data_IF_460194708424
#
_entry.id   IF_460194708424
#
_cell.length_a   1.000
_cell.length_b   1.000
_cell.length_c   1.000
_cell.angle_alpha   90.00
_cell.angle_beta   90.00
_cell.angle_gamma   90.00
#
_symmetry.space_group_name_H-M   'P 1'
#
loop_
_entity.id
_entity.type
_entity.pdbx_description
1 polymer ?
#
# COMPACT_ATOMS: atom_id res chain seq x y z
N UNK A 1 10.52 -8.90 -10.56
CA UNK A 1 11.31 -8.67 -11.48
C UNK A 1 10.81 -8.54 -13.02
N UNK A 2 10.30 -10.06 -13.16
CA UNK A 2 9.56 -10.22 -14.33
C UNK A 2 8.21 -10.51 -14.68
N UNK A 3 8.08 -8.99 -14.23
CA UNK A 3 6.31 -8.88 -14.03
C UNK A 3 5.35 -9.51 -13.77
N UNK A 4 5.46 -10.73 -12.63
CA UNK A 4 4.69 -11.55 -12.13
C UNK A 4 3.65 -10.92 -10.72
N UNK A 5 4.39 -9.54 -10.31
CA UNK A 5 3.38 -9.05 -9.29
C UNK A 5 3.39 -7.34 -9.49
N UNK A 6 2.52 -6.66 -9.42
CA UNK A 6 2.29 -5.50 -9.93
C UNK A 6 3.38 -4.53 -8.86
N UNK A 7 3.91 -3.41 -9.45
CA UNK A 7 4.53 -2.06 -8.93
C UNK A 7 4.13 -2.00 -6.85
N UNK A 8 2.82 -1.89 -7.08
CA UNK A 8 2.11 -1.75 -5.78
C UNK A 8 2.03 -2.76 -4.88
N UNK A 9 1.74 -4.22 -5.18
CA UNK A 9 2.06 -5.08 -4.29
C UNK A 9 3.11 -5.42 -4.19
N UNK A 10 4.27 -5.46 -5.17
CA UNK A 10 5.68 -5.59 -4.64
C UNK A 10 5.89 -4.54 -3.48
N UNK A 11 5.50 -3.62 -3.56
CA UNK A 11 5.28 -2.13 -2.39
C UNK A 11 4.85 -2.64 -1.09
N UNK A 12 3.92 -3.47 -1.35
CA UNK A 12 3.49 -3.90 -0.28
C UNK A 12 3.78 -4.60 0.49
N UNK A 13 4.57 -5.82 -0.26
CA UNK A 13 5.32 -6.86 0.50
C UNK A 13 6.10 -6.08 0.97
N UNK A 14 7.45 -5.06 0.54
CA UNK A 14 8.41 -4.90 1.08
C UNK A 14 8.20 -3.68 2.08
N UNK A 15 6.89 -3.26 1.94
CA UNK A 15 6.58 -2.69 3.75
C UNK A 15 6.17 -3.77 4.53
N UNK A 16 5.55 -4.59 4.19
CA UNK A 16 5.44 -5.66 5.47
C UNK A 16 6.80 -6.68 5.70
N UNK A 17 7.74 -6.76 4.99
CA UNK A 17 8.69 -7.20 5.51
C UNK A 17 9.42 -6.07 6.43
N UNK A 18 9.33 -5.57 5.72
CA UNK A 18 10.06 -4.07 6.62
C UNK A 18 9.60 -3.31 8.23
N UNK A 19 8.52 -4.67 9.17
CA UNK A 19 7.85 -4.05 9.71
C UNK A 19 6.87 -3.09 10.14
N UNK A 20 6.14 -2.64 8.66
CA UNK A 20 4.99 -2.01 8.39
C UNK A 20 3.70 -2.38 8.89
N UNK A 21 2.68 -1.74 8.98
CA UNK A 21 1.58 -2.52 8.96
C UNK A 21 0.71 -1.24 9.40
N UNK A 22 -1.17 -1.29 8.99
CA UNK A 22 -2.10 -0.92 9.43
C UNK A 22 -2.38 -0.81 10.63
N UNK A 23 -2.00 -1.33 11.77
CA UNK A 23 -2.84 -1.72 12.92
C UNK A 23 -1.68 0.07 13.76
N UNK A 24 -0.51 -0.23 13.01
CA UNK A 24 0.53 0.95 13.90
C UNK A 24 0.75 2.50 12.71
N UNK A 25 0.25 3.48 13.46
CA UNK A 25 0.11 4.78 12.05
C UNK A 25 1.67 4.92 12.25
N UNK A 26 2.26 4.70 13.25
CA UNK A 26 3.58 5.01 13.35
C UNK A 26 4.55 4.69 12.65
N UNK A 27 3.93 3.14 12.15
CA UNK A 27 4.98 2.12 11.16
C UNK A 27 3.91 1.93 10.37
N UNK A 28 3.05 2.93 9.97
CA UNK A 28 2.59 2.84 8.16
C UNK A 28 3.03 2.65 7.29
N UNK A 29 2.21 1.72 6.20
CA UNK A 29 2.65 1.38 5.00
C UNK A 29 3.64 2.42 4.21
N UNK A 30 4.02 2.98 3.45
CA UNK A 30 5.03 3.91 2.83
C UNK A 30 5.02 3.55 1.17
N UNK A 31 4.49 4.89 0.49
CA UNK A 31 4.47 4.95 -1.10
C UNK A 31 5.27 5.97 -1.14
N UNK A 32 6.34 5.72 -2.89
CA UNK A 32 6.64 7.16 -3.10
C UNK A 32 5.43 8.11 -3.50
N UNK A 33 5.75 9.38 -3.79
CA UNK A 33 5.16 10.07 -4.41
C UNK A 33 5.49 9.68 -5.98
N UNK A 34 4.88 9.92 -7.68
CA UNK A 34 5.34 8.93 -8.48
C UNK A 34 4.96 10.24 -9.66
N UNK A 35 4.12 11.02 -9.72
CA UNK A 35 3.71 12.01 -10.19
C UNK A 35 4.81 13.42 -9.73
N UNK A 36 4.82 14.37 -10.65
CA UNK A 36 5.67 15.57 -10.49
C UNK A 36 4.59 16.41 -10.93
N UNK A 37 3.62 16.64 -12.03
CA UNK A 37 2.64 17.37 -12.62
C UNK A 37 1.55 17.08 -11.99
N UNK A 38 1.31 18.32 -11.04
CA UNK A 38 0.27 18.41 -10.45
C UNK A 38 -0.50 19.90 -10.82
N UNK A 39 -0.18 20.52 -11.74
CA UNK A 39 -0.04 22.18 -12.06
C UNK A 39 -0.53 22.15 -13.53
N UNK A 40 -0.60 21.34 -14.72
CA UNK A 40 -0.58 21.33 -15.70
C UNK A 40 -1.98 22.09 -15.85
N UNK A 41 -2.74 22.66 -17.24
CA UNK A 41 -4.18 23.02 -17.36
C UNK A 41 -4.39 21.77 -17.85
N UNK A 42 -3.87 21.08 -18.68
CA UNK A 42 -4.03 19.53 -19.46
C UNK A 42 -5.13 18.65 -18.59
N UNK A 43 -6.03 18.47 -19.24
CA UNK A 43 -6.73 17.13 -19.14
C UNK A 43 -6.42 15.76 -18.95
N UNK A 44 -5.29 15.43 -19.60
CA UNK A 44 -4.59 14.14 -19.37
C UNK A 44 -3.15 14.67 -19.38
N UNK A 45 -3.06 13.33 -18.86
CA UNK A 45 -1.10 12.93 -18.50
C UNK A 45 -0.46 12.17 -19.21
N UNK A 46 0.94 12.96 -20.03
CA UNK A 46 1.19 11.74 -20.56
C UNK A 46 2.48 11.02 -20.24
N UNK A 47 2.07 9.91 -19.38
CA UNK A 47 2.94 8.57 -19.15
C UNK A 47 4.10 8.65 -19.88
N UNK A 48 4.24 8.99 -20.79
CA UNK A 48 6.11 8.53 -21.44
C UNK A 48 6.83 9.87 -21.65
N UNK A 49 6.41 11.26 -21.05
CA UNK A 49 6.83 12.46 -20.76
C UNK A 49 7.91 11.80 -19.49
N UNK A 50 9.02 12.01 -19.50
CA UNK A 50 9.82 12.03 -18.67
C UNK A 50 9.62 12.87 -17.37
N UNK A 51 9.32 14.15 -17.55
CA UNK A 51 8.79 15.22 -16.97
C UNK A 51 7.75 15.06 -15.86
N UNK A 52 6.84 14.16 -16.51
CA UNK A 52 5.60 13.90 -15.65
C UNK A 52 5.74 13.05 -14.42
N UNK A 53 6.87 12.76 -14.28
CA UNK A 53 7.51 11.90 -13.17
C UNK A 53 8.23 12.49 -12.20
N UNK A 54 7.96 12.40 -10.97
CA UNK A 54 9.21 12.64 -9.42
C UNK A 54 10.62 11.86 -10.18
N UNK A 55 11.63 12.83 -9.81
CA UNK A 55 13.16 11.61 -9.53
C UNK A 55 13.11 10.92 -8.84
N UNK A 56 13.07 9.70 -9.09
CA UNK A 56 12.78 8.47 -8.02
C UNK A 56 14.21 8.13 -7.24
N UNK A 57 15.25 8.71 -8.14
CA UNK A 57 16.57 8.48 -7.45
C UNK A 57 17.40 9.53 -6.08
N UNK A 58 16.35 10.79 -5.95
CA UNK A 58 15.92 11.26 -5.19
C UNK A 58 14.54 11.58 -4.05
N UNK A 59 15.61 11.83 -3.03
CA UNK A 59 14.59 11.93 -1.22
C UNK A 59 13.23 13.12 -1.43
N UNK A 60 12.40 13.22 -1.34
CA UNK A 60 11.52 14.45 -1.49
C UNK A 60 12.02 15.74 -1.19
N UNK A 61 13.13 15.81 -0.39
CA UNK A 61 13.80 17.17 0.28
C UNK A 61 14.70 17.35 -0.99
N UNK A 62 15.14 16.75 -2.28
CA UNK A 62 16.42 16.86 -2.94
C UNK A 62 15.53 16.83 -4.46
N UNK A 63 14.02 17.13 -4.91
CA UNK A 63 13.42 17.33 -6.14
C UNK A 63 13.64 18.14 -6.72
N UNK A 64 14.17 19.50 -6.22
CA UNK A 64 14.73 20.81 -6.64
C UNK A 64 15.94 21.19 -6.63
N UNK A 65 16.90 21.80 -6.88
CA UNK A 65 18.43 21.66 -6.74
C UNK A 65 18.45 22.98 -5.87
N UNK A 66 17.79 23.88 -6.10
CA UNK A 66 17.76 25.12 -4.39
C UNK A 66 17.48 24.75 -3.21
N UNK A 67 16.74 23.33 -3.52
CA UNK A 67 16.31 22.75 -2.06
C UNK A 67 17.61 21.66 -1.41
N UNK A 68 18.05 21.12 -2.65
CA UNK A 68 18.66 20.56 -2.37
C UNK A 68 20.09 20.97 -1.54
N UNK A 69 20.44 21.99 -2.52
CA UNK A 69 21.75 22.47 -2.02
C UNK A 69 21.19 22.87 -0.40
N UNK A 70 20.40 23.41 -0.30
CA UNK A 70 20.36 23.82 1.48
C UNK A 70 20.34 22.80 2.11
N UNK A 71 19.79 21.55 1.77
CA UNK A 71 19.66 20.45 2.96
C UNK A 71 21.32 20.21 3.14
N UNK A 72 21.90 20.10 1.70
CA UNK A 72 23.43 19.66 1.92
C UNK A 72 24.39 20.72 2.56
N UNK A 73 23.83 22.22 2.75
CA UNK A 73 24.46 23.23 3.59
C UNK A 73 23.92 22.62 4.59
N UNK A 74 22.95 22.49 5.14
CA UNK A 74 22.59 22.46 6.32
C UNK A 74 23.10 21.37 7.27
N UNK A 75 23.70 20.08 6.44
CA UNK A 75 24.16 18.75 6.70
C UNK A 75 25.85 19.09 6.97
N UNK A 76 26.25 20.08 6.31
CA UNK A 76 27.60 20.32 5.99
C UNK A 76 28.10 21.06 6.97
N UNK A 77 27.38 22.15 7.57
CA UNK A 77 27.58 23.41 8.54
C UNK A 77 27.19 23.08 9.65
N UNK A 78 26.76 21.72 9.67
CA UNK A 78 26.04 21.18 11.46
C UNK A 78 26.90 21.27 12.43
N UNK A 79 26.42 22.41 13.39
CA UNK A 79 26.48 22.31 14.56
C UNK A 79 25.44 22.12 15.30
N UNK A 80 26.37 21.02 16.85
CA UNK A 80 24.94 20.38 17.84
C UNK A 80 24.28 22.08 18.44
N UNK A 81 23.22 22.06 18.22
CA UNK A 81 22.94 23.31 19.33
C UNK A 81 22.99 22.95 20.65
N UNK A 82 22.89 21.60 21.10
CA UNK A 82 22.53 21.38 22.35
C UNK A 82 24.09 20.85 22.94
N UNK A 83 24.78 20.73 22.33
CA UNK A 83 26.46 20.04 22.72
C UNK A 83 26.13 18.55 23.07
N UNK A 84 24.77 18.21 22.67
CA UNK A 84 24.17 17.23 23.08
C UNK A 84 24.80 15.76 22.39
N UNK A 85 25.61 15.55 21.51
CA UNK A 85 26.36 15.12 20.93
C UNK A 85 25.05 13.97 19.42
N UNK A 86 24.39 15.01 19.00
CA UNK A 86 23.03 14.71 17.74
C UNK A 86 23.96 14.63 16.75
N UNK A 87 24.04 13.75 15.89
CA UNK A 87 24.79 13.44 14.66
C UNK A 87 24.06 14.69 13.55
N UNK A 88 24.76 15.18 12.54
CA UNK A 88 24.52 15.99 11.26
C UNK A 88 23.12 14.95 10.37
N UNK A 89 22.21 15.66 10.34
CA UNK A 89 21.16 14.93 9.34
C UNK A 89 20.24 16.32 8.15
N UNK A 90 20.37 15.81 7.36
CA UNK A 90 19.59 16.67 6.40
C UNK A 90 18.13 17.01 6.82
N UNK A 91 17.07 15.92 7.06
CA UNK A 91 15.64 16.05 7.71
C UNK A 91 15.56 16.05 9.38
N UNK A 92 14.66 16.78 9.99
CA UNK A 92 14.63 16.68 11.21
C UNK A 92 12.97 16.42 11.04
N UNK A 93 12.54 16.22 10.26
CA UNK A 93 11.30 15.67 10.25
C UNK A 93 11.07 14.35 9.69
N UNK A 94 10.10 13.02 9.52
CA UNK A 94 10.18 12.31 8.84
C UNK A 94 9.47 12.13 7.88
N UNK A 95 9.45 11.14 6.52
CA UNK A 95 8.43 11.57 5.80
C UNK A 95 7.36 10.21 6.23
N UNK A 96 7.07 9.97 6.94
CA UNK A 96 5.52 9.60 7.11
C UNK A 96 5.59 8.99 8.92
N UNK A 97 4.17 9.45 9.50
CA UNK A 97 4.49 9.41 10.77
C UNK A 97 2.77 8.99 10.88
N UNK A 98 2.19 9.12 12.30
CA UNK A 98 0.84 8.77 12.43
C UNK A 98 0.33 10.11 12.21
N UNK A 99 0.38 11.76 12.69
CA UNK A 99 0.05 12.54 12.35
C UNK A 99 -0.37 12.80 10.69
N UNK A 100 1.04 12.25 10.04
CA UNK A 100 0.32 12.21 8.47
C UNK A 100 -0.38 11.48 7.76
N UNK A 101 -0.57 9.84 8.32
CA UNK A 101 -1.24 9.17 8.03
C UNK A 101 -3.03 9.90 7.91
N UNK A 102 -2.91 10.31 9.25
CA UNK A 102 -4.13 11.11 9.87
C UNK A 102 -4.43 12.21 9.48
N UNK A 103 -3.61 12.70 8.74
CA UNK A 103 -3.51 13.95 8.17
C UNK A 103 -4.46 13.91 6.52
N UNK A 104 -3.68 12.92 5.79
CA UNK A 104 -4.15 12.37 4.73
C UNK A 104 -5.22 12.23 4.70
N UNK A 105 -6.15 11.28 5.36
CA UNK A 105 -7.36 10.24 6.03
C UNK A 105 -8.21 10.97 6.74
N UNK A 106 -8.60 12.21 7.02
CA UNK A 106 -9.10 13.12 8.24
C UNK A 106 -10.43 13.41 7.38
N UNK A 107 -10.85 13.14 6.12
CA UNK A 107 -12.13 12.64 5.90
C UNK A 107 -13.03 11.62 6.44
N UNK A 108 -11.95 10.35 6.38
CA UNK A 108 -12.45 9.33 6.78
C UNK A 108 -12.76 8.63 8.22
N UNK A 109 -13.66 7.81 8.98
CA UNK A 109 -13.64 7.40 10.15
C UNK A 109 -12.61 5.92 9.89
N UNK A 110 -11.64 5.46 10.87
CA UNK A 110 -12.21 6.18 12.23
C UNK A 110 -10.47 7.56 12.22
N UNK A 111 -10.43 7.62 11.05
CA UNK A 111 -8.80 8.65 10.92
C UNK A 111 -9.37 9.84 11.65
N UNK A 112 -10.89 10.58 11.40
CA UNK A 112 -11.34 11.92 11.58
C UNK A 112 -10.66 11.84 13.38
N UNK A 113 -11.61 10.84 14.53
CA UNK A 113 -11.13 10.75 16.04
C UNK A 113 -9.76 10.72 15.73
N UNK A 114 -8.97 9.98 15.09
CA UNK A 114 -7.27 9.98 15.37
C UNK A 114 -6.68 11.01 15.23
N UNK A 115 -7.46 11.98 14.15
CA UNK A 115 -6.57 13.33 13.82
C UNK A 115 -6.91 14.56 15.19
N UNK A 116 -8.06 14.17 14.95
CA UNK A 116 -8.33 15.35 16.36
C UNK A 116 -7.63 14.82 17.67
N UNK A 117 -7.88 13.31 17.94
CA UNK A 117 -6.75 13.41 19.47
C UNK A 117 -5.41 13.30 19.20
N UNK A 118 -4.80 13.56 18.07
CA UNK A 118 -3.69 13.75 17.94
C UNK A 118 -3.31 15.68 17.72
N UNK A 119 -4.13 16.50 17.55
CA UNK A 119 -4.57 17.83 17.30
C UNK A 119 -5.22 18.52 18.60
N UNK A 120 -5.15 17.71 20.05
CA UNK A 120 -6.08 18.31 21.33
C UNK A 120 -7.44 18.04 21.43
N UNK A 121 -7.96 17.58 19.93
CA UNK A 121 -9.29 17.23 20.21
C UNK A 121 -10.18 18.03 19.45
N UNK A 122 -9.94 19.56 18.36
CA UNK A 122 -10.13 20.12 17.30
C UNK A 122 -9.48 20.03 16.12
N UNK A 123 -10.00 20.09 14.90
CA UNK A 123 -9.07 20.23 13.60
C UNK A 123 -8.66 21.15 13.49
N UNK A 124 -7.33 20.77 12.68
CA UNK A 124 -6.37 22.16 12.62
C UNK A 124 -6.82 23.20 12.16
N UNK A 125 -5.66 24.21 11.65
CA UNK A 125 -5.85 25.32 11.14
C UNK A 125 -5.96 24.88 9.66
N UNK A 126 -6.90 25.43 9.23
CA UNK A 126 -7.55 25.21 7.65
C UNK A 126 -6.38 25.65 6.80
N UNK A 127 -5.23 26.24 6.73
CA UNK A 127 -4.40 26.60 6.00
C UNK A 127 -3.53 25.51 6.06
N UNK A 128 -3.46 24.85 7.33
CA UNK A 128 -2.30 23.74 7.32
C UNK A 128 -2.32 22.30 6.94
N UNK A 129 -3.94 22.26 6.27
CA UNK A 129 -5.02 21.16 6.59
C UNK A 129 -4.94 20.70 5.45
N UNK A 130 -4.45 19.06 4.99
CA UNK A 130 -4.46 18.62 4.00
C UNK A 130 -5.82 19.01 2.96
N UNK A 131 -5.33 19.61 1.63
CA UNK A 131 -7.00 20.18 1.59
C UNK A 131 -6.95 20.16 -0.30
N UNK A 132 -5.73 20.05 -1.39
CA UNK A 132 -5.23 19.69 -2.68
C UNK A 132 -3.85 19.11 -2.62
N UNK A 133 -4.01 18.70 -3.54
CA UNK A 133 -3.01 17.37 -3.90
C UNK A 133 -1.81 18.62 -4.52
N UNK A 134 -1.65 19.27 -5.20
CA UNK A 134 -0.76 20.07 -6.05
C UNK A 134 0.07 20.81 -4.66
N UNK A 135 -0.60 21.13 -3.82
CA UNK A 135 0.04 22.01 -2.51
C UNK A 135 0.62 21.05 -1.64
N UNK A 136 0.22 19.97 -1.56
CA UNK A 136 1.01 19.08 -1.28
C UNK A 136 2.58 18.60 -1.88
N UNK A 137 2.22 18.18 -3.00
CA UNK A 137 3.18 18.21 -3.56
C UNK A 137 3.94 19.04 -3.64
N UNK A 138 3.84 20.41 -3.72
CA UNK A 138 4.72 21.39 -3.66
C UNK A 138 5.30 21.73 -2.75
N UNK A 139 4.54 21.54 -1.48
CA UNK A 139 5.73 21.68 -0.18
C UNK A 139 6.36 20.59 0.51
N UNK A 140 6.12 19.60 -0.38
CA UNK A 140 6.97 17.89 0.14
C UNK A 140 7.85 18.39 -1.07
N UNK A 141 8.38 18.88 -1.90
CA UNK A 141 9.25 18.74 -3.12
C UNK A 141 9.67 20.11 -3.41
N UNK A 142 9.15 21.13 -2.75
CA UNK A 142 9.80 22.32 -3.19
C UNK A 142 9.64 23.61 -2.15
N UNK A 143 8.66 23.86 -1.56
CA UNK A 143 8.36 24.94 -0.70
C UNK A 143 8.34 24.93 0.78
N UNK A 144 8.62 23.95 1.50
CA UNK A 144 8.54 23.66 2.71
C UNK A 144 9.44 22.93 3.09
N UNK A 145 11.01 23.49 3.89
CA UNK A 145 11.67 22.85 4.52
C UNK A 145 11.81 21.93 5.43
N UNK A 146 10.60 22.10 6.13
CA UNK A 146 10.46 20.94 7.45
C UNK A 146 8.93 19.97 6.55
N UNK A 147 9.00 19.88 5.09
CA UNK A 147 7.48 19.31 4.94
C UNK A 147 8.85 18.23 3.74
N UNK A 148 8.70 16.50 4.16
CA UNK A 148 9.28 15.60 2.81
C UNK A 148 8.78 14.66 3.36
N UNK A 149 7.33 14.90 3.43
CA UNK A 149 6.31 13.84 3.06
C UNK A 149 6.26 13.17 2.13
N UNK A 150 6.30 11.41 2.19
CA UNK A 150 6.32 10.59 1.32
C UNK A 150 4.53 10.16 1.47
N UNK A 151 4.21 9.55 0.15
CA UNK A 151 2.63 8.65 -0.11
C UNK A 151 2.44 7.77 1.04
N UNK A 152 0.71 7.44 0.85
CA UNK A 152 0.03 6.08 1.86
C UNK A 152 -0.13 5.44 0.46
N UNK A 153 -0.52 4.25 0.97
CA UNK A 153 -1.05 3.33 -0.27
C UNK A 153 -2.27 3.66 -1.06
N UNK A 154 -3.23 4.20 0.04
CA UNK A 154 -4.70 4.66 -0.30
C UNK A 154 -4.76 5.76 -1.30
N UNK A 155 -4.32 6.67 -1.62
CA UNK A 155 -3.12 7.33 -3.25
C UNK A 155 -3.57 6.52 -4.16
N UNK A 156 -3.56 5.39 -4.17
CA UNK A 156 -3.89 4.41 -5.19
C UNK A 156 -4.62 3.14 -5.54
N UNK A 157 -5.84 3.23 -4.22
CA UNK A 157 -6.51 2.23 -4.94
C UNK A 157 -8.29 2.84 -3.95
N UNK A 158 -7.61 3.79 -3.13
CA UNK A 158 -9.41 4.30 -2.62
C UNK A 158 -9.70 5.94 -2.60
N UNK A 159 -10.55 5.97 -3.22
CA UNK A 159 -10.96 7.45 -3.44
C UNK A 159 -11.46 8.42 -2.50
N UNK A 160 -12.23 7.17 -1.56
CA UNK A 160 -13.12 7.86 -0.25
C UNK A 160 -12.34 9.09 0.56
N UNK A 161 -11.08 9.04 0.96
CA UNK A 161 -10.22 10.03 1.42
C UNK A 161 -10.10 11.34 0.99
N UNK A 162 -10.57 11.46 -0.58
CA UNK A 162 -10.26 12.80 -1.32
C UNK A 162 -11.48 13.10 -0.70
N UNK A 163 -12.35 13.22 -0.50
CA UNK A 163 -14.07 13.41 -0.12
C UNK A 163 -14.59 13.67 0.58
N UNK A 164 -14.71 14.48 1.26
CA UNK A 164 -15.44 14.77 2.65
C UNK A 164 -17.25 14.63 2.49
N UNK A 165 -17.39 12.96 2.48
CA UNK A 165 -18.54 12.83 2.27
C UNK A 165 -19.81 12.62 3.82
N UNK A 166 -18.94 12.66 4.82
CA UNK A 166 -19.11 12.90 6.34
C UNK A 166 -19.68 14.71 6.33
N UNK A 167 -19.37 15.70 5.56
CA UNK A 167 -19.84 17.25 5.64
C UNK A 167 -19.21 17.41 6.87
N UNK A 168 -17.70 16.84 7.47
CA UNK A 168 -16.71 17.63 8.42
C UNK A 168 -16.94 19.43 7.75
N UNK A 169 -16.98 19.85 9.55
CA UNK A 169 -16.93 21.37 9.09
C UNK A 169 -15.30 21.54 9.32
N UNK A 170 -14.28 21.51 8.17
CA UNK A 170 -12.81 21.60 8.31
C UNK A 170 -12.39 23.12 8.27
N UNK A 171 -13.53 23.77 8.83
CA UNK A 171 -12.72 25.46 8.65
C UNK A 171 -12.46 26.33 7.10
N UNK A 172 -12.05 27.52 7.43
CA UNK A 172 -11.85 28.23 6.10
C UNK A 172 -10.57 29.02 6.26
N UNK A 173 -9.93 28.78 5.04
CA UNK A 173 -8.65 29.38 4.77
C UNK A 173 -8.39 30.91 4.95
N UNK A 174 -7.46 31.69 5.47
CA UNK A 174 -7.37 33.07 5.70
C UNK A 174 -7.67 33.71 4.26
N UNK A 175 -7.57 33.20 2.96
CA UNK A 175 -8.41 33.47 2.20
C UNK A 175 -9.41 33.64 1.38
N UNK A 176 -10.14 33.13 2.45
CA UNK A 176 -11.77 32.88 2.56
C UNK A 176 -12.34 31.32 1.82
N UNK A 177 -11.16 30.72 1.52
CA UNK A 177 -11.91 29.29 0.80
C UNK A 177 -12.12 28.06 1.81
N UNK A 178 -13.43 27.47 1.59
CA UNK A 178 -13.95 27.26 2.52
C UNK A 178 -13.26 25.21 2.26
N UNK A 179 -12.35 24.86 2.86
CA UNK A 179 -12.44 23.34 2.99
C UNK A 179 -13.23 22.17 2.95
N UNK A 180 -13.35 21.28 2.28
CA UNK A 180 -14.35 20.26 1.57
C UNK A 180 -13.78 19.56 0.96
N UNK A 181 -14.35 18.91 0.03
CA UNK A 181 -13.31 18.03 -0.85
C UNK A 181 -11.81 18.65 -1.03
N UNK A 182 -10.95 17.44 -1.33
CA UNK A 182 -9.65 17.77 -1.66
C UNK A 182 -9.86 18.33 -2.81
N UNK A 183 -8.90 18.99 -3.27
CA UNK A 183 -8.60 19.73 -5.00
C UNK A 183 -8.02 18.63 -5.52
N UNK A 184 -8.03 18.52 -6.64
CA UNK A 184 -7.47 17.70 -7.44
C UNK A 184 -7.15 18.04 -8.38
N UNK A 185 -5.82 17.75 -9.41
CA UNK A 185 -5.14 18.20 -10.52
C UNK A 185 -5.89 18.26 -11.57
N UNK A 186 -5.89 19.10 -12.69
CA UNK A 186 -7.29 19.18 -13.73
C UNK A 186 -7.20 17.38 -14.57
N UNK A 187 -6.55 17.05 -14.65
CA UNK A 187 -6.30 15.53 -15.67
C UNK A 187 -7.08 14.83 -14.37
N UNK A 188 -7.39 14.86 -13.52
CA UNK A 188 -8.43 14.05 -12.59
C UNK A 188 -9.85 14.36 -13.14
N UNK A 189 -10.32 15.76 -13.92
CA UNK A 189 -11.18 15.59 -14.10
C UNK A 189 -12.40 16.19 -12.82
N UNK A 190 -12.18 16.73 -11.82
CA UNK A 190 -12.99 16.53 -10.57
C UNK A 190 -13.15 15.24 -10.24
N UNK A 191 -12.78 14.33 -10.58
CA UNK A 191 -13.16 12.70 -9.97
C UNK A 191 -12.31 12.06 -8.91
N UNK A 192 -12.59 11.85 -7.67
CA UNK A 192 -11.49 11.05 -6.71
C UNK A 192 -11.19 9.62 -7.71
N UNK A 193 -12.16 9.30 -8.16
CA UNK A 193 -11.96 7.64 -8.69
C UNK A 193 -10.69 8.14 -10.14
N UNK A 194 -11.13 9.07 -10.88
CA UNK A 194 -10.06 9.12 -12.01
C UNK A 194 -9.18 9.52 -11.80
N UNK A 195 -8.92 10.45 -10.29
CA UNK A 195 -7.54 10.26 -10.00
C UNK A 195 -6.81 9.05 -9.83
N UNK A 196 -7.32 8.31 -8.60
CA UNK A 196 -6.99 6.87 -8.04
C UNK A 196 -6.76 6.03 -9.83
N UNK A 197 -7.56 6.02 -10.41
CA UNK A 197 -7.20 5.14 -11.85
C UNK A 197 -5.88 5.52 -12.86
N UNK A 198 -6.20 7.45 -12.72
CA UNK A 198 -4.73 7.25 -13.14
C UNK A 198 -3.61 7.25 -12.47
N UNK A 199 -3.66 7.71 -11.03
CA UNK A 199 -2.53 7.66 -10.26
C UNK A 199 -1.80 6.22 -9.69
N UNK A 200 -3.00 5.16 -10.55
CA UNK A 200 -2.40 3.60 -9.89
C UNK A 200 -1.56 3.08 -11.93
N UNK A 201 -2.52 4.28 -12.65
CA UNK A 201 -1.51 3.60 -14.31
C UNK A 201 -0.28 4.18 -14.08
N UNK A 202 -0.16 4.88 -13.84
CA UNK A 202 1.35 5.83 -13.67
C UNK A 202 2.22 4.93 -12.71
N UNK A 203 1.54 4.24 -11.57
CA UNK A 203 2.53 3.68 -10.44
C UNK A 203 2.62 2.16 -11.29
N UNK A 204 2.07 2.21 -12.22
CA UNK A 204 2.02 0.49 -13.33
C UNK A 204 3.18 0.98 -14.12
N UNK A 205 3.11 2.10 -14.72
CA UNK A 205 3.28 2.50 -15.80
C UNK A 205 5.18 1.53 -16.23
N UNK A 206 5.72 1.98 -17.32
CA UNK A 206 7.16 1.40 -18.03
C UNK A 206 8.00 2.49 -17.17
N UNK A 207 7.65 3.92 -17.24
CA UNK A 207 8.64 4.75 -16.72
C UNK A 207 9.19 4.20 -15.29
N UNK A 208 7.86 4.21 -14.27
CA UNK A 208 8.11 3.96 -12.79
C UNK A 208 8.51 2.31 -12.47
N UNK A 209 8.00 1.32 -13.55
CA UNK A 209 8.59 -0.25 -13.71
C UNK A 209 10.38 0.13 -13.14
N UNK A 210 10.78 0.93 -14.56
CA UNK A 210 12.27 0.84 -14.49
C UNK A 210 12.85 1.88 -13.83
N UNK A 211 12.48 2.96 -12.90
CA UNK A 211 13.27 3.42 -12.01
C UNK A 211 12.41 3.25 -10.23
N UNK A 212 11.54 2.42 -9.78
CA UNK A 212 11.17 2.41 -8.83
C UNK A 212 12.01 1.56 -7.49
N UNK A 213 13.00 0.76 -8.17
CA UNK A 213 14.03 0.29 -7.71
C UNK A 213 14.65 1.25 -6.76
N UNK A 214 15.25 2.40 -7.58
CA UNK A 214 15.98 3.66 -7.07
C UNK A 214 15.51 4.22 -5.49
N UNK A 215 14.03 4.07 -5.74
CA UNK A 215 13.10 4.42 -4.60
C UNK A 215 12.83 3.73 -3.45
N UNK A 216 13.34 2.62 -3.53
CA UNK A 216 13.45 0.98 -2.59
C UNK A 216 14.66 1.11 -2.11
N UNK A 217 16.24 1.61 -2.47
CA UNK A 217 17.36 1.77 -2.37
C UNK A 217 17.39 2.93 -1.15
N UNK A 218 16.37 3.86 -1.18
CA UNK A 218 16.56 4.97 -0.29
C UNK A 218 15.46 5.35 0.82
N UNK A 219 14.60 4.34 0.79
CA UNK A 219 13.68 3.64 1.56
C UNK A 219 13.91 2.64 2.57
N UNK A 220 14.61 1.16 1.70
CA UNK A 220 14.58 0.06 2.48
C UNK A 220 15.98 -0.43 2.05
N UNK A 221 16.67 -0.15 1.08
CA UNK A 221 17.92 -0.31 0.54
C UNK A 221 19.12 0.41 1.07
N UNK A 222 20.08 0.26 -0.18
CA UNK A 222 21.83 -0.06 0.46
C UNK A 222 21.66 1.56 0.68
N UNK A 223 20.71 2.84 0.28
CA UNK A 223 20.85 4.26 0.27
C UNK A 223 20.01 4.84 1.50
N UNK A 224 19.81 4.20 2.53
CA UNK A 224 18.71 4.19 3.78
C UNK A 224 19.71 4.82 5.25
N UNK A 225 21.01 4.18 5.23
CA UNK A 225 21.86 4.60 6.28
C UNK A 225 24.10 4.43 5.47
N UNK A 226 24.46 5.45 6.34
CA UNK A 226 25.80 5.52 6.41
C UNK A 226 26.19 6.74 5.03
N UNK A 227 27.62 6.16 4.39
CA UNK A 227 28.08 7.11 3.34
C UNK A 227 26.98 7.52 1.98
N UNK A 228 26.22 6.27 1.38
CA UNK A 228 25.39 6.36 0.42
C UNK A 228 24.21 7.42 0.71
N UNK A 229 23.91 6.96 2.03
CA UNK A 229 22.41 8.01 2.44
C UNK A 229 23.15 9.03 2.47
N UNK A 230 24.54 9.79 3.23
CA UNK A 230 24.93 11.00 2.91
C UNK A 230 25.08 11.60 1.71
N UNK A 231 25.77 10.69 0.54
CA UNK A 231 25.92 10.92 -0.88
C UNK A 231 24.47 10.78 -1.56
N UNK A 232 23.32 10.58 -1.18
CA UNK A 232 22.18 10.37 -1.67
C UNK A 232 20.91 12.16 -0.78
N UNK A 233 21.49 12.62 0.22
CA UNK A 233 21.12 13.53 0.55
C UNK A 233 19.40 13.41 1.51
N UNK A 234 20.11 11.51 2.48
CA UNK A 234 19.20 10.64 2.78
C UNK A 234 19.12 10.75 4.01
N UNK A 235 19.64 11.51 5.09
CA UNK A 235 20.04 11.29 6.29
C UNK A 235 19.00 11.90 6.98
N UNK A 236 18.29 11.20 7.64
CA UNK A 236 17.39 11.59 9.00
C UNK A 236 17.88 11.91 10.50
N UNK A 237 16.99 12.75 11.05
CA UNK A 237 17.15 12.48 12.63
C UNK A 237 17.94 11.31 12.89
N UNK A 238 18.74 10.99 13.97
CA UNK A 238 18.96 9.82 14.67
C UNK A 238 18.24 8.76 15.24
N UNK A 239 16.95 10.05 16.41
CA UNK A 239 15.71 9.13 16.72
C UNK A 239 14.56 8.68 16.21
N UNK A 240 14.84 8.62 14.52
CA UNK A 240 14.09 8.25 14.09
C UNK A 240 14.60 6.48 13.30
N UNK A 241 16.07 6.14 13.43
CA UNK A 241 16.48 5.09 13.28
C UNK A 241 16.57 3.83 14.47
N UNK A 242 15.70 2.40 14.23
CA UNK A 242 15.85 1.91 15.16
C UNK A 242 17.32 1.13 15.98
N UNK A 243 17.48 1.09 17.24
CA UNK A 243 18.39 0.64 17.70
C UNK A 243 19.43 2.07 18.05
N UNK A 244 19.55 3.40 17.68
CA UNK A 244 20.06 4.24 17.96
C UNK A 244 19.98 4.92 19.32
N UNK A 245 19.13 4.58 19.98
CA UNK A 245 19.05 5.03 21.72
C UNK A 245 18.56 3.85 22.23
N UNK A 246 18.92 3.16 23.17
CA UNK A 246 18.52 2.54 24.36
C UNK A 246 17.97 3.48 25.19
N UNK A 247 16.35 3.59 24.97
CA UNK A 247 15.62 3.90 25.87
C UNK A 247 15.46 3.38 27.54
N UNK A 248 16.39 2.17 27.77
CA UNK A 248 16.00 2.05 28.78
C UNK A 248 17.79 2.12 29.78
N UNK A 249 18.76 2.86 29.25
CA UNK A 249 20.13 3.71 29.57
C UNK A 249 19.43 5.10 29.80
N UNK A 250 17.84 5.43 29.69
CA UNK A 250 18.12 6.80 30.11
C UNK A 250 17.32 6.84 31.54
N UNK A 251 18.02 7.86 32.72
CA UNK A 251 17.86 7.91 33.90
C UNK A 251 17.06 9.08 34.23
N UNK A 252 17.01 10.05 33.49
CA UNK A 252 16.13 11.20 33.77
C UNK A 252 14.35 10.71 32.73
N UNK A 253 13.69 10.39 33.89
CA UNK A 253 12.16 10.64 33.43
C UNK A 253 11.82 11.65 32.46
N UNK A 254 12.67 12.66 32.75
CA UNK A 254 11.83 14.02 31.57
C UNK A 254 12.77 13.10 30.24
N UNK A 255 13.53 13.10 30.11
CA UNK A 255 14.50 12.53 28.64
C UNK A 255 13.71 11.62 28.35
N UNK A 256 13.40 10.99 29.22
CA UNK A 256 12.69 9.18 28.87
C UNK A 256 11.07 9.04 28.22
N UNK A 257 10.41 10.45 29.04
CA UNK A 257 9.04 10.76 28.04
C UNK A 257 9.20 11.73 27.04
N UNK A 258 10.23 12.56 27.10
CA UNK A 258 10.47 13.21 26.04
C UNK A 258 10.86 12.89 24.77
N UNK A 259 11.84 11.65 24.81
CA UNK A 259 12.25 10.57 23.91
C UNK A 259 10.98 9.84 23.19
N UNK A 260 10.67 9.05 24.36
CA UNK A 260 9.51 7.94 23.71
C UNK A 260 7.94 9.12 22.43
N UNK A 261 7.83 10.15 23.68
CA UNK A 261 6.92 11.28 22.84
C UNK A 261 7.85 11.41 21.42
N UNK A 262 8.81 11.37 21.61
CA UNK A 262 9.42 11.89 19.54
C UNK A 262 8.87 10.96 19.39
N UNK A 263 9.65 9.50 19.44
CA UNK A 263 9.80 8.70 19.06
C UNK A 263 7.83 8.28 18.10
N UNK A 264 7.23 8.16 19.02
CA UNK A 264 6.24 7.71 18.60
C UNK A 264 5.15 8.46 17.94
N UNK A 265 5.60 10.25 18.22
CA UNK A 265 4.91 11.22 17.08
C UNK A 265 5.35 11.49 15.48
N UNK A 266 6.35 11.18 15.77
CA UNK A 266 7.62 11.77 14.72
C UNK A 266 7.92 10.56 13.28
N UNK A 267 7.71 9.08 13.58
CA UNK A 267 7.63 8.58 13.01
C UNK A 267 8.89 7.42 12.96
N UNK A 268 9.30 6.37 12.36
CA UNK A 268 10.07 5.76 12.68
C UNK A 268 10.60 5.21 10.95
N UNK A 269 11.86 4.61 10.89
CA UNK A 269 12.69 4.31 9.24
C UNK A 269 11.93 3.19 9.40
N UNK A 270 11.46 2.52 8.29
CA UNK A 270 11.03 1.00 8.31
C UNK A 270 12.84 0.39 8.04
N UNK A 271 12.67 -0.90 9.03
CA UNK A 271 13.73 -1.73 8.49
C UNK A 271 14.79 -2.09 7.62
N UNK A 272 15.72 -1.87 7.53
CA UNK A 272 16.89 -1.88 6.37
C UNK A 272 17.03 -3.61 5.59
N UNK A 273 16.01 -3.54 4.67
CA UNK A 273 16.06 -5.20 4.00
C UNK A 273 17.13 -5.29 3.17
N UNK A 274 17.85 -4.27 2.86
CA UNK A 274 18.96 -4.69 1.67
C UNK A 274 20.06 -3.91 1.65
N UNK A 275 21.43 -4.57 1.64
CA UNK A 275 22.93 -3.65 1.81
C UNK A 275 23.12 -3.33 0.18
N UNK A 276 23.08 -3.99 -0.55
CA UNK A 276 23.35 -3.95 -1.74
C UNK A 276 22.20 -3.17 -2.55
N UNK A 277 22.66 -2.30 -3.98
CA UNK A 277 22.18 -1.74 -5.13
C UNK A 277 20.17 -2.34 -5.46
N UNK A 278 19.29 -2.23 -5.07
CA UNK A 278 18.01 -2.85 -5.34
C UNK A 278 17.80 -3.13 -6.81
N UNK A 279 17.39 -4.15 -7.61
CA UNK A 279 17.87 -4.53 -9.02
C UNK A 279 16.79 -3.96 -9.86
N UNK A 280 16.79 -3.70 -10.97
CA UNK A 280 16.17 -3.08 -11.33
C UNK A 280 15.22 -4.24 -12.09
N UNK A 281 13.45 -3.16 -12.46
CA UNK A 281 12.63 -4.42 -12.82
C UNK A 281 12.83 -4.29 -14.45
N UNK A 282 13.10 -5.60 -14.86
CA UNK A 282 13.25 -5.70 -17.10
C UNK A 282 11.82 -4.80 -17.19
N UNK A 283 11.60 -4.41 -17.76
CA UNK A 283 10.84 -3.26 -18.91
C UNK A 283 11.20 -3.29 -20.64
N UNK A 284 10.30 -4.50 -20.88
CA UNK A 284 10.30 -4.75 -22.25
C UNK A 284 10.41 -3.22 -23.36
N UNK A 285 11.34 -2.99 -24.11
CA UNK A 285 12.20 -1.92 -25.09
C UNK A 285 11.52 -2.09 -26.06
N UNK A 286 10.11 -0.87 -26.51
CA UNK A 286 10.38 -1.11 -27.81
C UNK A 286 11.59 -0.95 -28.33
N UNK A 287 11.87 -1.83 -29.62
CA UNK A 287 13.07 -1.56 -30.39
C UNK A 287 12.47 -0.02 -31.67
N UNK A 288 13.40 0.77 -31.03
CA UNK A 288 13.71 1.86 -32.40
C UNK A 288 13.81 1.37 -33.71
N UNK A 289 13.09 2.05 -34.59
CA UNK A 289 13.08 1.08 -35.72
C UNK A 289 14.27 0.69 -36.32
N UNK A 290 14.43 -0.87 -36.89
CA UNK A 290 15.26 -1.38 -38.15
C UNK A 290 14.68 -2.42 -38.60
N UNK A 291 14.02 -2.27 -39.85
CA UNK A 291 12.90 -3.29 -41.12
C UNK A 291 14.12 -4.43 -40.44
N UNK A 292 13.99 -5.88 -40.17
CA UNK A 292 14.48 -7.09 -40.81
C UNK A 292 13.15 -8.06 -40.96
N UNK A 293 12.79 -8.38 -42.08
CA UNK A 293 11.53 -9.20 -42.30
C UNK A 293 12.28 -10.41 -42.58
N UNK A 294 12.70 -11.49 -41.27
CA UNK A 294 13.29 -12.47 -41.72
C UNK A 294 14.21 -12.90 -40.08
N UNK A 295 13.02 -12.98 -39.33
CA UNK A 295 13.53 -13.84 -38.27
C UNK A 295 12.29 -14.59 -37.52
N UNK A 296 11.71 -15.72 -37.48
CA UNK A 296 10.92 -16.53 -36.87
C UNK A 296 11.09 -16.62 -35.42
N UNK A 297 9.34 -16.08 -35.41
CA UNK A 297 8.46 -16.03 -33.98
C UNK A 297 9.30 -16.91 -33.03
N UNK A 298 10.26 -16.63 -33.02
CA UNK A 298 10.70 -17.13 -30.52
C UNK A 298 9.56 -16.62 -29.72
N UNK A 299 9.86 -17.10 -28.35
CA UNK A 299 8.76 -17.13 -27.56
C UNK A 299 8.59 -15.82 -26.99
N UNK A 300 6.98 -15.38 -26.56
CA UNK A 300 7.03 -14.71 -25.73
C UNK A 300 7.74 -13.40 -25.26
N UNK A 301 7.66 -12.15 -25.77
CA UNK A 301 8.17 -10.76 -25.02
C UNK A 301 7.75 -10.54 -23.32
N UNK A 302 8.80 -10.73 -23.11
CA UNK A 302 9.07 -10.09 -21.59
C UNK A 302 7.53 -8.96 -21.41
N UNK A 303 6.74 -8.84 -21.05
CA UNK A 303 5.69 -8.24 -21.59
C UNK A 303 5.03 -8.38 -19.95
N UNK A 304 4.85 -7.20 -18.93
CA UNK A 304 4.04 -7.00 -17.43
C UNK A 304 2.54 -7.11 -18.17
N UNK A 305 2.47 -8.55 -17.32
CA UNK A 305 0.94 -9.45 -17.43
C UNK A 305 -0.33 -8.25 -17.68
N UNK A 306 -0.04 -7.36 -16.95
CA UNK A 306 -1.16 -6.05 -16.64
C UNK A 306 -1.02 -5.01 -17.55
N UNK A 307 0.07 -4.93 -18.48
CA UNK A 307 -0.57 -3.97 -19.72
C UNK A 307 -1.09 -5.00 -20.58
N UNK A 308 -1.26 -6.42 -20.31
CA UNK A 308 -1.52 -7.39 -21.81
C UNK A 308 -2.47 -7.59 -20.99
N UNK A 309 -3.97 -7.06 -19.97
CA UNK A 309 -4.83 -7.89 -20.07
C UNK A 309 -6.09 -8.64 -21.20
N UNK A 310 -5.60 -7.80 -22.04
CA UNK A 310 -6.36 -7.87 -23.26
C UNK A 310 -5.71 -8.99 -23.86
N UNK A 311 -4.60 -9.83 -23.82
CA UNK A 311 -3.79 -11.06 -24.10
C UNK A 311 -3.83 -11.97 -23.64
N UNK A 312 -4.32 -11.62 -22.36
CA UNK A 312 -5.31 -13.28 -21.21
C UNK A 312 -6.10 -13.95 -21.64
N UNK A 313 -5.36 -14.85 -22.76
CA UNK A 313 -6.47 -15.78 -23.01
C UNK A 313 -6.95 -16.89 -21.92
N UNK A 314 -8.17 -17.24 -21.64
CA UNK A 314 -8.78 -18.26 -20.75
C UNK A 314 -7.58 -19.21 -21.30
N UNK A 315 -7.01 -20.15 -20.13
CA UNK A 315 -6.67 -21.45 -20.26
C UNK A 315 -7.33 -22.45 -21.34
N UNK A 316 -6.91 -22.75 -22.40
CA UNK A 316 -7.61 -23.72 -23.40
C UNK A 316 -7.94 -24.48 -22.61
N UNK A 317 -6.48 -25.55 -21.24
CA UNK A 317 -7.29 -26.25 -20.33
C UNK A 317 -7.96 -25.75 -19.50
N UNK A 318 -8.97 -26.74 -18.33
CA UNK A 318 -9.57 -26.45 -17.25
C UNK A 318 -8.31 -26.36 -16.32
N UNK A 319 -8.10 -25.78 -15.11
CA UNK A 319 -7.19 -26.01 -14.76
C UNK A 319 -6.64 -27.73 -13.76
N UNK A 320 -6.95 -28.60 -14.74
CA UNK A 320 -6.63 -30.00 -14.16
C UNK A 320 -5.39 -30.25 -14.74
N UNK A 321 -4.61 -29.77 -15.53
CA UNK A 321 -3.29 -30.19 -16.61
C UNK A 321 -2.87 -30.43 -17.01
N UNK A 322 -2.57 -28.44 -16.37
CA UNK A 322 -0.87 -27.83 -16.73
C UNK A 322 -0.55 -27.47 -14.84
N UNK A 323 -0.25 -28.58 -14.46
CA UNK A 323 1.14 -28.51 -13.56
C UNK A 323 1.56 -30.15 -13.15
N UNK A 324 2.23 -31.01 -13.68
CA UNK A 324 2.82 -32.29 -13.01
C UNK A 324 2.85 -32.40 -11.50
N UNK A 325 1.49 -33.40 -10.72
CA UNK A 325 0.89 -32.88 -9.45
C UNK A 325 -0.03 -31.90 -9.04
N UNK A 326 -0.07 -31.37 -9.63
CA UNK A 326 -2.01 -30.22 -9.09
C UNK A 326 -3.38 -31.42 -9.09
N UNK A 327 -3.48 -31.53 -7.56
CA UNK A 327 -4.29 -32.30 -7.35
C UNK A 327 -6.20 -30.93 -7.26
N UNK A 328 -6.63 -31.84 -8.86
CA UNK A 328 -8.61 -31.82 -9.01
C UNK A 328 -8.81 -30.45 -8.36
N UNK A 329 -8.28 -29.32 -9.41
CA UNK A 329 -9.76 -28.23 -9.29
C UNK A 329 -11.19 -29.30 -9.40
N UNK A 330 -12.02 -29.83 -8.92
CA UNK A 330 -13.20 -30.20 -8.80
C UNK A 330 -13.89 -29.25 -10.26
N UNK A 331 -14.29 -29.62 -11.33
CA UNK A 331 -14.85 -28.73 -11.93
C UNK A 331 -15.89 -28.31 -11.34
N UNK A 332 -16.21 -26.60 -11.20
CA UNK A 332 -16.42 -25.93 -10.80
C UNK A 332 -18.12 -25.60 -11.66
N UNK A 333 -18.85 -26.26 -11.15
CA UNK A 333 -20.36 -26.01 -12.03
C UNK A 333 -21.08 -24.32 -11.79
N UNK A 334 -20.78 -23.60 -10.75
CA UNK A 334 -20.85 -22.15 -10.36
C UNK A 334 -20.40 -21.30 -10.38
N UNK A 335 -20.28 -19.85 -9.89
CA UNK A 335 -19.91 -18.97 -9.48
C UNK A 335 -18.76 -19.46 -8.12
N UNK A 336 -17.17 -19.31 -7.74
CA UNK A 336 -16.38 -19.30 -6.81
C UNK A 336 -16.90 -18.52 -5.83
N UNK A 337 -17.15 -19.31 -4.64
CA UNK A 337 -17.00 -19.10 -3.35
C UNK A 337 -15.29 -18.63 -2.86
N UNK A 338 -14.91 -19.64 -2.51
CA UNK A 338 -13.47 -19.51 -1.94
C UNK A 338 -12.20 -20.35 -2.74
N UNK A 339 -11.51 -19.26 -3.09
CA UNK A 339 -10.18 -19.99 -3.77
C UNK A 339 -9.26 -20.07 -2.26
N UNK A 340 -8.42 -21.07 -2.07
CA UNK A 340 -7.05 -21.67 -1.03
C UNK A 340 -5.63 -21.92 -1.92
N UNK A 341 -5.04 -21.18 -2.18
CA UNK A 341 -3.53 -21.38 -2.62
C UNK A 341 -2.75 -22.36 -1.23
N UNK A 342 -2.35 -23.31 -1.92
CA UNK A 342 -1.52 -24.30 -0.66
C UNK A 342 -0.09 -24.51 -1.75
N UNK A 343 1.01 -25.12 -1.03
CA UNK A 343 2.11 -25.80 -1.43
C UNK A 343 2.30 -26.48 -2.77
N UNK A 344 0.93 -27.33 -3.27
CA UNK A 344 0.61 -28.34 -3.41
C UNK A 344 -0.41 -27.90 -4.85
N UNK A 345 -0.78 -26.54 -5.11
CA UNK A 345 -1.58 -25.80 -5.85
C UNK A 345 -2.37 -25.24 -5.32
N UNK A 346 -3.56 -24.77 -5.99
CA UNK A 346 -4.94 -24.02 -6.15
C UNK A 346 -5.88 -25.09 -5.89
N UNK A 347 -6.54 -24.72 -5.10
CA UNK A 347 -8.07 -25.60 -4.37
C UNK A 347 -8.98 -24.34 -4.42
N UNK A 348 -9.75 -24.56 -5.23
CA UNK A 348 -11.37 -24.12 -5.29
C UNK A 348 -12.78 -24.40 -5.09
N UNK A 349 -13.82 -23.96 -4.35
CA UNK A 349 -15.04 -24.40 -4.33
C UNK A 349 -16.13 -23.25 -4.42
N UNK A 350 -16.93 -23.90 -5.22
CA UNK A 350 -18.29 -22.83 -5.71
C UNK A 350 -18.80 -22.20 -4.20
N UNK A 351 -19.88 -20.84 -4.53
CA UNK A 351 -20.42 -20.05 -3.74
C UNK A 351 -21.25 -21.21 -2.93
N UNK A 352 -21.61 -20.76 -1.67
CA UNK A 352 -22.08 -21.04 -0.74
C UNK A 352 -21.27 -22.84 0.04
N UNK A 353 -19.92 -22.75 -0.40
CA UNK A 353 -18.87 -23.83 0.05
C UNK A 353 -17.55 -23.35 0.77
N UNK A 354 -17.47 -24.33 1.37
CA UNK A 354 -16.00 -23.46 2.09
C UNK A 354 -14.71 -24.82 2.67
N UNK A 355 -13.58 -24.53 2.26
CA UNK A 355 -12.68 -26.13 2.52
C UNK A 355 -12.03 -26.09 4.36
N UNK A 356 -12.08 -26.67 4.29
CA UNK A 356 -11.95 -27.28 6.20
C UNK A 356 -10.45 -26.88 6.12
N UNK A 357 -9.55 -26.22 6.63
CA UNK A 357 -8.28 -26.16 7.19
C UNK A 357 -7.28 -27.59 7.88
N UNK A 358 -6.27 -27.86 7.85
CA UNK A 358 -5.07 -27.84 7.25
C UNK A 358 -5.41 -28.60 5.93
N UNK A 359 -5.67 -29.86 6.15
CA UNK A 359 -5.90 -30.77 5.03
C UNK A 359 -6.66 -30.57 3.43
N UNK A 360 -7.50 -29.76 3.94
CA UNK A 360 -8.27 -29.15 2.72
C UNK A 360 -9.22 -30.04 1.78
N UNK A 361 -9.61 -31.75 2.76
CA UNK A 361 -9.97 -32.55 2.27
C UNK A 361 -11.46 -32.80 2.29
N UNK A 362 -12.25 -31.90 2.93
CA UNK A 362 -13.14 -31.61 3.15
C UNK A 362 -13.95 -29.97 3.45
N UNK A 363 -15.09 -30.13 2.33
CA UNK A 363 -15.73 -28.90 2.24
C UNK A 363 -16.77 -28.95 3.14
N UNK A 364 -17.53 -27.81 4.11
CA UNK A 364 -18.79 -27.07 4.12
C UNK A 364 -19.59 -26.61 3.45
N UNK A 365 -20.58 -27.14 3.30
CA UNK A 365 -21.99 -26.42 2.35
C UNK A 365 -23.17 -25.58 2.58
N UNK A 366 -23.60 -24.72 2.50
CA UNK A 366 -24.98 -24.34 2.79
C UNK A 366 -25.45 -23.78 1.73
N UNK A 367 -26.84 -23.21 1.96
CA UNK A 367 -27.84 -22.69 0.71
C UNK A 367 -28.66 -23.52 0.53
N UNK A 368 -28.95 -24.68 0.72
CA UNK A 368 -29.93 -25.45 0.44
C UNK A 368 -31.05 -24.70 0.39
N UNK A 369 -32.17 -25.25 0.17
CA UNK A 369 -33.71 -25.31 0.11
C UNK A 369 -34.34 -25.69 0.97
N UNK A 370 -33.74 -26.95 1.37
CA UNK A 370 -34.15 -27.67 3.08
C UNK A 370 -33.75 -26.84 3.78
N UNK A 371 -32.77 -25.93 3.90
CA UNK A 371 -31.70 -25.28 5.13
C UNK A 371 -30.88 -26.08 5.59
N UNK A 372 -30.80 -27.32 4.55
CA UNK A 372 -29.68 -28.19 5.25
C UNK A 372 -27.81 -27.30 5.18
N UNK A 373 -27.31 -28.00 6.13
CA UNK A 373 -25.73 -27.55 5.95
C UNK A 373 -24.93 -29.02 5.79
N UNK A 374 -24.00 -29.20 4.40
CA UNK A 374 -23.36 -30.70 4.62
C UNK A 374 -22.19 -30.10 4.47
N UNK A 375 -21.35 -31.53 5.17
CA UNK A 375 -20.20 -31.58 5.46
C UNK A 375 -19.86 -32.64 4.21
N UNK A 376 -18.85 -32.60 3.18
CA UNK A 376 -18.56 -33.02 2.10
C UNK A 376 -17.12 -33.30 2.05
N UNK A 377 -16.97 -33.95 1.01
CA UNK A 377 -15.49 -34.66 0.80
C UNK A 377 -14.90 -33.72 -0.22
N UNK A 378 -14.15 -32.69 -0.50
CA UNK A 378 -13.62 -32.43 -1.75
C UNK A 378 -13.27 -33.38 -3.09
N UNK A 379 -12.94 -34.23 -2.92
CA UNK A 379 -12.60 -34.53 -4.33
C UNK A 379 -13.78 -35.75 -4.68
N UNK A 380 -14.52 -36.14 -4.27
CA UNK A 380 -16.28 -37.00 -4.61
C UNK A 380 -17.38 -35.99 -4.45
N UNK A 381 -17.32 -34.80 -3.74
CA UNK A 381 -18.13 -34.19 -3.74
C UNK A 381 -19.64 -35.03 -2.36
N UNK A 382 -19.22 -35.78 -2.32
CA UNK A 382 -20.18 -36.87 -1.19
C UNK A 382 -20.28 -35.96 0.01
N UNK A 383 -21.69 -35.66 0.44
CA UNK A 383 -21.87 -35.83 1.44
C UNK A 383 -22.18 -36.61 2.76
N UNK A 384 -20.81 -37.04 3.88
CA UNK A 384 -21.44 -38.10 4.76
C UNK A 384 -22.11 -37.44 5.74
N UNK A 385 -22.31 -36.62 6.05
CA UNK A 385 -22.74 -35.61 7.17
C UNK A 385 -23.99 -34.66 6.64
N UNK A 386 -25.07 -34.33 6.77
CA UNK A 386 -25.83 -33.56 6.68
C UNK A 386 -26.75 -33.54 8.04
N UNK A 387 -26.58 -31.97 8.22
CA UNK A 387 -26.76 -31.41 9.23
C UNK A 387 -28.39 -30.90 8.97
N UNK A 388 -29.70 -31.31 9.38
CA UNK A 388 -30.93 -30.99 9.28
C UNK A 388 -31.51 -30.01 10.53
N UNK A 389 -32.81 -29.51 10.16
CA UNK A 389 -33.41 -28.40 11.19
C UNK A 389 -32.55 -27.13 11.45
N UNK A 390 -32.29 -26.45 10.71
CA UNK A 390 -31.86 -25.56 11.00
C UNK A 390 -32.44 -24.00 11.21
N UNK A 391 -33.87 -24.56 10.83
CA UNK A 391 -35.06 -23.45 10.87
C UNK A 391 -34.30 -22.51 12.00
N UNK A 392 -34.35 -22.62 13.44
CA UNK A 392 -34.24 -21.92 14.10
C UNK A 392 -33.19 -20.71 14.50
N UNK A 393 -31.85 -20.88 13.39
CA UNK A 393 -31.26 -20.11 12.82
C UNK A 393 -31.75 -19.23 11.75
N UNK A 394 -32.57 -19.84 10.87
CA UNK A 394 -33.06 -18.97 9.58
C UNK A 394 -31.62 -19.48 8.31
N UNK A 395 -31.75 -19.09 7.11
CA UNK A 395 -30.74 -18.90 6.28
C UNK A 395 -29.51 -18.61 6.33
N UNK A 396 -29.03 -19.43 6.32
CA UNK A 396 -27.22 -18.63 6.51
C UNK A 396 -26.99 -18.48 5.25
N UNK A 397 -26.41 -17.08 5.15
CA UNK A 397 -25.45 -16.67 4.30
C UNK A 397 -24.04 -16.35 4.10
N UNK A 398 -22.92 -16.77 5.07
CA UNK A 398 -21.86 -17.14 4.53
C UNK A 398 -21.30 -18.06 5.95
N UNK A 399 -20.58 -18.95 5.98
CA UNK A 399 -19.74 -19.35 6.85
C UNK A 399 -18.31 -19.68 6.84
N UNK A 400 -17.47 -19.54 7.93
CA UNK A 400 -16.23 -19.90 7.58
C UNK A 400 -15.66 -20.89 8.80
N UNK A 401 -14.44 -22.16 8.32
CA UNK A 401 -13.93 -22.99 9.39
C UNK A 401 -12.11 -22.21 9.26
N UNK A 402 -12.57 -22.08 10.94
CA UNK A 402 -10.79 -21.46 11.09
C UNK A 402 -9.98 -22.89 11.49
N UNK A 403 -10.77 -23.99 11.89
CA UNK A 403 -9.36 -25.38 11.99
C UNK A 403 -10.28 -26.07 11.12
N UNK A 404 -9.97 -26.98 11.93
CA UNK A 404 -10.67 -28.71 10.93
C UNK A 404 -11.62 -29.36 11.60
N UNK A 405 -12.31 -28.67 12.71
CA UNK A 405 -13.15 -28.81 13.88
C UNK A 405 -13.88 -28.08 14.08
N UNK A 406 -13.57 -26.49 14.00
CA UNK A 406 -14.82 -25.54 14.24
C UNK A 406 -15.58 -25.14 13.06
N UNK A 407 -16.92 -24.55 13.07
CA UNK A 407 -17.10 -24.16 11.88
C UNK A 407 -18.21 -23.01 12.59
N UNK A 408 -17.64 -21.71 11.54
CA UNK A 408 -18.85 -20.61 12.58
C UNK A 408 -19.94 -20.55 11.21
N UNK A 409 -21.06 -19.95 11.38
CA UNK A 409 -21.54 -19.36 10.29
C UNK A 409 -22.67 -18.13 10.92
N UNK A 410 -22.60 -17.41 10.10
CA UNK A 410 -24.06 -16.28 10.16
C UNK A 410 -25.13 -16.42 9.14
N UNK A 411 -25.79 -16.23 9.59
CA UNK A 411 -27.54 -16.28 9.14
C UNK A 411 -28.51 -14.89 9.19
N UNK A 412 -29.91 -15.03 8.67
CA UNK A 412 -30.25 -14.00 8.95
C UNK A 412 -31.50 -13.84 10.60
N UNK A 413 -30.77 -15.05 11.25
CA UNK A 413 -31.44 -14.71 12.60
C UNK A 413 -30.49 -13.84 13.27
N UNK A 414 -29.75 -12.94 13.01
CA UNK A 414 -28.67 -12.01 13.50
C UNK A 414 -27.87 -12.35 14.69
N UNK A 415 -27.77 -13.91 14.80
CA UNK A 415 -26.73 -14.58 15.46
C UNK A 415 -25.56 -15.51 14.88
N UNK A 416 -24.52 -15.40 15.52
CA UNK A 416 -23.11 -16.25 15.01
C UNK A 416 -23.59 -17.39 15.96
N UNK A 417 -23.92 -19.31 14.99
CA UNK A 417 -23.85 -20.19 15.45
C UNK A 417 -22.10 -21.23 15.51
N UNK A 418 -21.35 -21.20 16.77
CA UNK A 418 -20.45 -22.17 16.64
C UNK A 418 -20.66 -23.43 16.48
N UNK A 419 -20.43 -24.07 15.75
CA UNK A 419 -20.42 -25.55 15.29
C UNK A 419 -18.60 -26.22 15.94
N UNK A 420 -18.74 -27.39 16.68
CA UNK A 420 -17.33 -28.31 17.15
C UNK A 420 -18.05 -29.49 15.98
N UNK A 421 -17.57 -29.48 15.08
CA UNK A 421 -17.79 -30.94 13.98
C UNK A 421 -16.87 -32.61 14.56
#
# INVERSE_FOLDING_TARGET
QHGEISNFQYLMHLNTLAGRSYNDLMQYPVFPWILADYQSEEQELDLTDPRTFRDMSKPMGAQTMERLEQFQKRYQDWEDPNGSETPAYHYGTHYSSAMIVASYLVRMEPFTQTFLRLQGGHFDLADRMFHSVRDAWLSASRNNMADVKELIPEFFYLPDFLQNSNHYNLGCKQNGIWLGEVLLPNWAKGDAREFIRVHREALECDYVSAHLHEWIDLIFGCKQQGPMAVASTNVFHHLFYEGQVDIYSITDPLKLTATIGFINNFGQIPKQLFKKPHPAKRVGSKPSGDTNPGASAGPARDCLFFHHLDCLTPSPVPLKDHYLFILSICQLKGPVGQIVCTERGVLAVEENKVLLPPGFQRTFSWGFADLSCRLCNYDTDKAPVVFECMWEWGPLLCAVCPDAKTVVCGGTATVLCVWEM
#
